data_IF_056129330021
#
_entry.id   IF_056129330021
#
_cell.length_a   1.000
_cell.length_b   1.000
_cell.length_c   1.000
_cell.angle_alpha   90.00
_cell.angle_beta   90.00
_cell.angle_gamma   90.00
#
_symmetry.space_group_name_H-M   'P 1'
#
loop_
_entity.id
_entity.type
_entity.pdbx_description
1 polymer ?
#
# COMPACT_ATOMS: atom_id res chain seq x y z
N UNK A 1 -8.56 -10.55 -16.43
CA UNK A 1 -10.04 -11.15 -17.27
C UNK A 1 -10.84 -10.89 -16.50
N UNK A 2 -12.20 -10.44 -17.07
CA UNK A 2 -13.63 -10.25 -16.74
C UNK A 2 -14.23 -11.44 -16.66
N UNK A 3 -14.60 -11.67 -14.73
CA UNK A 3 -14.90 -12.84 -14.47
C UNK A 3 -17.01 -12.62 -14.69
N UNK A 4 -17.11 -13.92 -15.77
CA UNK A 4 -18.68 -14.10 -16.06
C UNK A 4 -19.32 -14.50 -15.43
N UNK A 5 -20.71 -15.00 -14.94
CA UNK A 5 -21.64 -14.84 -14.11
C UNK A 5 -21.27 -16.71 -14.03
N UNK A 6 -21.30 -17.55 -15.72
CA UNK A 6 -20.87 -18.95 -15.76
C UNK A 6 -19.98 -19.38 -16.05
N UNK A 7 -18.62 -18.49 -15.31
CA UNK A 7 -17.51 -19.15 -15.38
C UNK A 7 -17.19 -19.70 -14.13
N UNK A 8 -16.23 -20.76 -13.62
CA UNK A 8 -15.96 -21.00 -12.35
C UNK A 8 -15.64 -20.13 -11.42
N UNK A 9 -15.90 -19.83 -9.81
CA UNK A 9 -15.70 -19.38 -8.96
C UNK A 9 -14.07 -19.22 -8.73
N UNK A 10 -13.84 -18.17 -8.43
CA UNK A 10 -11.97 -17.38 -8.20
C UNK A 10 -11.74 -18.33 -7.42
N UNK A 11 -13.23 -18.58 -5.98
CA UNK A 11 -12.17 -19.10 -4.91
C UNK A 11 -12.11 -20.52 -4.94
N UNK A 12 -11.97 -21.51 -6.33
CA UNK A 12 -11.69 -22.65 -6.32
C UNK A 12 -12.97 -23.89 -5.78
N UNK A 13 -13.62 -23.20 -5.36
CA UNK A 13 -15.14 -24.34 -5.18
C UNK A 13 -15.56 -24.95 -6.25
N UNK A 14 -15.44 -24.86 -7.34
CA UNK A 14 -15.74 -25.64 -8.32
C UNK A 14 -16.86 -25.16 -8.43
N UNK A 15 -18.08 -23.94 -7.97
CA UNK A 15 -19.46 -23.95 -8.23
C UNK A 15 -19.25 -22.18 -9.29
N UNK A 16 -20.32 -22.38 -10.22
CA UNK A 16 -20.03 -21.34 -10.87
C UNK A 16 -20.20 -20.02 -10.33
N UNK A 17 -19.55 -18.64 -10.15
CA UNK A 17 -19.25 -17.78 -9.81
C UNK A 17 -20.61 -17.06 -9.52
N UNK A 18 -21.84 -16.75 -10.19
CA UNK A 18 -23.28 -16.51 -9.72
C UNK A 18 -23.71 -17.27 -8.56
N UNK A 19 -23.48 -18.30 -8.17
CA UNK A 19 -23.94 -19.46 -7.29
C UNK A 19 -22.85 -19.12 -5.87
N UNK A 20 -21.81 -18.34 -5.86
CA UNK A 20 -20.82 -18.83 -4.84
C UNK A 20 -20.68 -17.67 -4.81
N UNK A 21 -19.63 -16.42 -5.15
CA UNK A 21 -19.06 -15.21 -4.61
C UNK A 21 -20.01 -13.43 -5.28
N UNK A 22 -20.77 -14.05 -6.74
CA UNK A 22 -21.29 -12.81 -7.43
C UNK A 22 -22.77 -12.35 -6.20
N UNK A 23 -23.18 -13.33 -5.44
CA UNK A 23 -24.56 -12.95 -4.46
C UNK A 23 -23.94 -12.10 -3.05
N UNK A 24 -22.43 -12.91 -2.69
CA UNK A 24 -22.28 -11.58 -1.47
C UNK A 24 -20.90 -10.88 -1.74
N UNK A 25 -20.48 -10.42 -3.07
CA UNK A 25 -19.71 -9.42 -3.21
C UNK A 25 -20.30 -8.26 -3.43
N UNK A 26 -21.23 -7.49 -2.50
CA UNK A 26 -21.71 -6.17 -2.30
C UNK A 26 -20.60 -5.40 -2.72
N UNK A 27 -20.75 -4.56 -3.73
CA UNK A 27 -19.84 -3.76 -3.94
C UNK A 27 -19.75 -2.64 -2.70
N UNK A 28 -18.54 -1.71 -2.06
CA UNK A 28 -18.69 -1.03 -1.15
C UNK A 28 -18.83 0.34 -1.54
N UNK A 29 -19.50 1.07 -0.65
CA UNK A 29 -20.24 2.19 -0.91
C UNK A 29 -19.40 3.09 0.35
N UNK A 30 -19.09 4.35 -0.36
CA UNK A 30 -18.25 5.28 0.77
C UNK A 30 -19.51 5.83 2.17
N UNK A 31 -18.86 5.77 3.17
CA UNK A 31 -19.53 6.06 4.45
C UNK A 31 -19.02 7.47 4.54
N UNK A 32 -19.31 7.81 5.87
CA UNK A 32 -19.11 9.30 6.15
C UNK A 32 -17.91 9.12 7.06
N UNK A 33 -17.51 10.52 6.38
CA UNK A 33 -15.57 10.73 6.90
C UNK A 33 -16.24 11.82 7.64
N UNK A 34 -15.03 11.71 8.97
CA UNK A 34 -14.96 12.11 10.10
C UNK A 34 -14.27 13.06 9.87
N UNK A 35 -14.23 14.66 10.29
CA UNK A 35 -13.24 15.80 10.59
C UNK A 35 -11.40 15.34 9.97
N UNK A 36 -11.04 15.94 9.79
CA UNK A 36 -9.78 15.98 9.88
C UNK A 36 -8.86 16.19 11.04
N UNK A 37 -8.12 15.41 11.56
CA UNK A 37 -7.45 15.99 12.87
C UNK A 37 -6.46 17.00 12.81
N UNK A 38 -6.67 17.16 14.27
CA UNK A 38 -5.56 18.36 14.70
C UNK A 38 -3.70 17.59 15.02
N UNK A 39 -2.68 18.09 13.95
CA UNK A 39 -1.35 17.48 14.86
C UNK A 39 -0.72 18.54 15.68
N UNK A 40 -0.27 17.92 16.87
CA UNK A 40 0.23 19.92 17.92
C UNK A 40 1.26 20.49 17.48
N UNK A 41 1.31 21.46 17.81
CA UNK A 41 2.43 22.82 17.09
C UNK A 41 3.84 22.16 16.67
N UNK A 42 4.40 21.44 17.97
CA UNK A 42 5.84 20.78 18.11
C UNK A 42 6.47 19.92 17.33
N UNK A 43 5.24 18.99 17.00
CA UNK A 43 5.75 18.24 15.80
C UNK A 43 6.02 18.61 14.92
N UNK A 44 7.20 18.57 14.32
CA UNK A 44 7.89 18.82 13.13
C UNK A 44 6.73 18.12 11.45
N UNK A 45 6.68 19.34 10.84
CA UNK A 45 5.73 18.95 9.93
C UNK A 45 6.43 19.07 8.41
N UNK A 46 5.95 18.28 7.44
CA UNK A 46 6.48 17.64 6.17
C UNK A 46 6.12 19.14 5.38
N UNK A 47 6.48 19.85 4.28
CA UNK A 47 6.87 21.26 3.56
C UNK A 47 5.31 21.37 3.17
N UNK A 48 4.07 20.21 2.71
CA UNK A 48 2.99 20.02 2.36
C UNK A 48 1.82 20.29 3.25
N UNK A 49 2.18 19.89 4.67
CA UNK A 49 1.26 19.90 5.68
C UNK A 49 0.48 20.96 6.29
N UNK A 50 0.33 22.40 5.69
CA UNK A 50 -0.16 23.28 5.81
C UNK A 50 -1.53 23.48 4.31
N UNK A 51 -0.39 23.13 3.00
CA UNK A 51 -0.77 24.16 1.87
C UNK A 51 -1.59 22.77 1.06
N UNK A 52 -0.97 21.59 1.58
CA UNK A 52 -1.61 20.13 1.12
C UNK A 52 -0.83 20.16 -0.27
N UNK A 53 0.56 20.72 -0.98
CA UNK A 53 0.89 21.21 -1.59
C UNK A 53 2.38 20.84 -1.55
N UNK A 54 2.61 19.48 -2.11
CA UNK A 54 3.93 18.50 -2.28
C UNK A 54 5.15 19.44 -2.84
N UNK A 55 6.45 19.56 -2.68
CA UNK A 55 7.03 20.54 -3.50
C UNK A 55 7.38 19.85 -4.67
N UNK A 56 7.85 20.61 -5.91
CA UNK A 56 8.29 19.81 -7.06
C UNK A 56 9.69 18.43 -6.59
N UNK A 57 9.77 17.27 -6.77
CA UNK A 57 10.35 16.48 -6.48
C UNK A 57 11.96 16.86 -7.14
N UNK A 58 12.76 16.82 -6.61
CA UNK A 58 14.28 17.49 -6.63
C UNK A 58 15.29 16.62 -5.73
N UNK A 59 14.90 15.66 -4.86
CA UNK A 59 15.79 14.67 -3.90
C UNK A 59 16.23 13.39 -5.15
N UNK A 60 17.86 13.72 -4.85
CA UNK A 60 17.80 12.25 -5.71
C UNK A 60 17.65 10.65 -5.34
N UNK A 61 17.77 9.77 -6.34
CA UNK A 61 17.40 8.24 -6.01
C UNK A 61 18.31 7.69 -4.26
N UNK A 62 19.64 8.10 -4.41
CA UNK A 62 20.77 7.50 -3.97
C UNK A 62 20.57 8.72 -2.62
N UNK A 63 20.80 7.98 -1.45
CA UNK A 63 20.28 9.26 -0.19
C UNK A 63 22.12 9.05 0.30
N UNK A 64 22.10 9.95 1.01
CA UNK A 64 23.41 10.04 2.34
C UNK A 64 23.45 9.13 3.18
N UNK A 65 24.21 9.00 3.85
CA UNK A 65 24.41 7.76 5.10
C UNK A 65 23.35 8.51 6.28
N UNK A 66 23.47 9.80 6.67
CA UNK A 66 22.67 10.91 7.38
C UNK A 66 21.05 10.56 7.28
N UNK A 67 20.88 10.74 6.01
CA UNK A 67 19.78 10.38 5.89
C UNK A 67 19.03 9.22 5.73
N UNK A 68 20.04 8.31 5.72
CA UNK A 68 19.31 6.37 5.61
C UNK A 68 19.76 6.64 7.02
N UNK A 69 20.30 6.93 8.06
CA UNK A 69 20.32 6.86 9.40
C UNK A 69 18.58 7.33 9.70
N UNK A 70 18.93 8.26 9.61
CA UNK A 70 17.15 8.81 9.53
C UNK A 70 15.95 8.17 9.17
N UNK A 71 16.37 7.76 7.97
CA UNK A 71 15.38 7.07 7.42
C UNK A 71 14.80 5.53 8.30
N UNK A 72 16.18 5.19 8.78
CA UNK A 72 15.70 3.88 9.21
C UNK A 72 14.85 4.12 10.43
N UNK A 73 15.18 5.22 11.65
CA UNK A 73 14.22 5.25 12.67
C UNK A 73 12.82 5.65 11.96
N UNK A 74 12.35 6.97 11.28
CA UNK A 74 11.22 7.13 10.64
C UNK A 74 10.22 5.53 10.28
N UNK A 75 11.02 4.59 9.63
CA UNK A 75 10.49 3.58 9.17
C UNK A 75 10.40 2.28 10.12
N UNK A 76 11.05 2.51 11.01
CA UNK A 76 10.86 1.69 12.60
C UNK A 76 9.16 2.15 13.16
N UNK A 77 9.05 3.63 12.77
CA UNK A 77 8.07 4.24 13.49
C UNK A 77 6.82 3.69 13.08
N UNK A 78 6.77 3.72 11.40
CA UNK A 78 5.76 3.17 10.63
C UNK A 78 5.45 1.61 10.98
N UNK A 79 6.15 1.10 10.93
CA UNK A 79 6.44 -0.57 11.20
C UNK A 79 5.67 -0.67 12.47
N UNK A 80 5.95 -0.27 13.12
CA UNK A 80 5.37 -0.27 14.55
C UNK A 80 4.19 -0.12 15.01
N UNK A 81 3.85 1.09 14.18
CA UNK A 81 2.42 2.05 14.14
C UNK A 81 1.40 0.82 12.88
N UNK A 82 1.85 -0.12 12.24
CA UNK A 82 1.23 -0.31 11.26
C UNK A 82 0.67 -2.23 12.00
N UNK A 83 1.54 -2.53 12.58
CA UNK A 83 1.63 -3.28 13.59
C UNK A 83 0.23 -3.43 14.78
N UNK A 84 0.42 -2.42 15.48
CA UNK A 84 -0.26 -1.16 16.29
C UNK A 84 -1.49 -1.26 15.45
N UNK A 85 -2.05 -0.71 14.45
CA UNK A 85 -2.90 -1.03 13.80
C UNK A 85 -3.83 -2.02 13.15
N UNK A 86 -2.99 -3.27 12.78
CA UNK A 86 -3.25 -4.57 12.07
C UNK A 86 -3.95 -5.05 13.50
N UNK A 87 -3.13 -4.93 14.80
CA UNK A 87 -3.86 -5.82 15.80
C UNK A 87 -5.42 -5.42 16.65
N UNK A 88 -5.92 -4.19 15.89
CA UNK A 88 -7.19 -3.60 15.58
C UNK A 88 -8.31 -4.27 14.76
N UNK A 89 -7.89 -4.84 13.70
CA UNK A 89 -8.86 -5.46 12.82
C UNK A 89 -9.83 -6.66 13.27
N UNK A 90 -10.46 -6.40 13.15
CA UNK A 90 -11.53 -7.48 14.15
C UNK A 90 -13.27 -7.25 13.20
N UNK A 91 -13.76 -8.04 13.07
CA UNK A 91 -15.70 -7.29 12.78
C UNK A 91 -16.19 -6.37 13.38
N UNK A 92 -16.95 -5.14 12.87
CA UNK A 92 -17.33 -4.56 13.63
C UNK A 92 -16.74 -3.09 13.86
N UNK A 93 -15.06 -3.21 14.05
CA UNK A 93 -14.32 -1.93 14.07
C UNK A 93 -14.36 -0.85 12.47
N UNK A 94 -14.06 0.17 12.47
CA UNK A 94 -14.55 1.14 11.42
C UNK A 94 -12.88 1.67 11.04
N UNK A 95 -13.23 1.98 9.89
CA UNK A 95 -11.91 2.08 9.22
C UNK A 95 -11.56 3.43 10.12
N UNK A 96 -12.46 4.29 10.78
CA UNK A 96 -12.21 5.73 11.03
C UNK A 96 -11.54 5.31 12.50
N UNK A 97 -12.05 4.56 12.76
CA UNK A 97 -11.51 3.88 14.54
C UNK A 97 -9.67 3.54 14.29
N UNK A 98 -9.39 2.75 13.19
CA UNK A 98 -7.94 2.48 13.06
C UNK A 98 -7.02 3.94 12.86
N UNK A 99 -8.36 4.74 11.81
CA UNK A 99 -7.05 6.33 11.77
C UNK A 99 -7.32 6.72 12.84
N UNK A 100 -7.87 7.02 13.86
CA UNK A 100 -8.14 6.91 14.87
C UNK A 100 -6.21 6.75 15.79
N UNK A 101 -6.56 5.57 15.42
CA UNK A 101 -5.23 4.90 16.91
C UNK A 101 -4.03 4.85 15.90
N UNK A 102 -4.24 5.43 14.62
CA UNK A 102 -2.84 5.17 13.74
C UNK A 102 -2.30 6.83 13.82
N UNK A 103 -3.49 7.51 13.78
CA UNK A 103 -3.14 9.05 14.36
C UNK A 103 -2.27 9.04 15.61
N UNK A 104 -2.69 8.96 16.75
CA UNK A 104 -2.31 8.98 18.26
C UNK A 104 -1.00 8.24 18.24
N UNK A 105 -1.08 6.83 17.64
CA UNK A 105 0.47 6.32 17.64
C UNK A 105 1.23 7.19 17.08
N UNK A 106 1.07 8.22 16.16
CA UNK A 106 2.76 8.64 15.30
C UNK A 106 1.96 9.74 16.12
N UNK A 107 1.16 10.64 16.52
CA UNK A 107 1.81 11.25 17.67
C UNK A 107 2.49 11.72 18.78
N UNK A 108 2.37 10.28 19.41
CA UNK A 108 2.89 9.56 20.87
C UNK A 108 4.15 9.47 20.12
N UNK A 109 4.76 9.16 19.35
CA UNK A 109 6.23 9.57 18.75
C UNK A 109 6.52 10.51 18.20
N UNK A 110 5.86 11.40 18.09
CA UNK A 110 6.40 12.56 17.46
C UNK A 110 6.32 12.78 16.12
N UNK A 111 5.58 11.70 15.82
CA UNK A 111 6.11 11.81 14.40
C UNK A 111 4.75 12.75 13.63
N UNK A 112 4.58 13.26 12.18
CA UNK A 112 3.56 13.76 11.44
C UNK A 112 3.35 12.46 10.88
N UNK A 113 1.64 12.23 10.50
CA UNK A 113 1.39 11.12 9.76
C UNK A 113 1.44 11.61 8.25
N UNK A 114 1.96 11.03 7.46
CA UNK A 114 2.29 12.05 5.72
C UNK A 114 1.27 11.79 5.19
N UNK A 115 0.27 11.15 5.06
CA UNK A 115 -1.21 11.29 4.22
C UNK A 115 -1.55 12.41 4.82
N UNK A 116 -1.62 12.97 5.41
CA UNK A 116 -2.62 13.77 6.29
C UNK A 116 -2.18 14.77 5.81
N UNK A 117 -3.22 15.57 4.97
CA UNK A 117 -3.10 17.19 4.07
C UNK A 117 -2.60 16.65 2.71
N UNK A 118 -1.59 15.51 2.53
CA UNK A 118 -1.40 15.18 1.28
C UNK A 118 -1.99 15.55 0.35
N UNK A 119 -1.42 16.67 -0.81
CA UNK A 119 -2.68 16.79 -1.93
C UNK A 119 -3.33 16.89 -1.66
N UNK A 120 -4.12 17.81 -0.16
CA UNK A 120 -5.48 17.21 0.59
C UNK A 120 -6.48 16.28 0.57
N UNK A 121 -5.66 14.63 1.15
CA UNK A 121 -6.13 13.60 1.93
C UNK A 121 -6.39 14.04 3.21
N UNK A 122 -7.46 13.55 3.41
CA UNK A 122 -8.59 13.98 4.56
C UNK A 122 -7.57 13.51 5.41
N UNK A 123 -7.06 12.41 5.73
CA UNK A 123 -6.92 11.47 6.92
C UNK A 123 -5.69 10.82 7.19
N UNK A 124 -5.15 10.25 8.14
CA UNK A 124 -3.38 9.74 8.64
C UNK A 124 -3.36 8.86 8.14
N UNK A 125 -3.80 7.72 7.46
CA UNK A 125 -3.92 6.13 6.99
C UNK A 125 -4.46 6.47 5.67
N UNK A 126 -4.02 5.68 5.01
CA UNK A 126 -5.47 4.94 4.22
C UNK A 126 -5.64 3.40 4.40
N UNK A 127 -7.01 3.23 4.47
CA UNK A 127 -7.72 1.91 4.55
C UNK A 127 -8.77 1.25 3.17
N UNK A 128 -7.61 0.58 2.99
CA UNK A 128 -8.85 0.01 1.69
C UNK A 128 -9.44 -1.21 1.68
N UNK A 129 -10.09 -1.78 1.55
CA UNK A 129 -11.19 -3.38 2.10
C UNK A 129 -11.48 -3.40 0.82
N UNK A 130 -11.04 -4.89 0.32
CA UNK A 130 -11.94 -5.83 -0.75
C UNK A 130 -11.59 -5.04 -1.76
N UNK A 131 -12.31 -4.47 -2.96
CA UNK A 131 -12.26 -4.26 -4.28
C UNK A 131 -11.05 -2.85 -4.01
N UNK A 132 -11.00 -2.09 -3.20
CA UNK A 132 -10.38 -1.12 -3.16
C UNK A 132 -8.80 -1.26 -3.71
N UNK A 133 -7.77 -1.09 -4.31
CA UNK A 133 -7.57 -0.91 -4.32
C UNK A 133 -6.02 -0.39 -3.77
N UNK A 134 -5.93 1.22 -3.23
CA UNK A 134 -5.24 1.71 -2.42
C UNK A 134 -6.11 2.77 -2.35
N UNK A 135 -5.46 3.93 -1.46
CA UNK A 135 -6.04 5.31 -1.12
C UNK A 135 -7.23 5.32 -0.84
N UNK A 136 -7.72 4.38 -0.14
CA UNK A 136 -9.39 4.10 0.53
C UNK A 136 -9.45 5.37 1.71
N UNK A 137 -10.31 5.98 2.06
CA UNK A 137 -10.30 7.23 2.76
C UNK A 137 -11.32 6.72 4.28
N UNK A 138 -10.38 6.56 5.32
CA UNK A 138 -10.95 5.97 6.57
C UNK A 138 -12.45 6.70 6.74
N UNK A 139 -14.00 6.21 6.85
CA UNK A 139 -14.68 6.41 7.63
C UNK A 139 -16.01 5.26 8.16
N UNK A 140 -16.69 5.63 8.76
CA UNK A 140 -17.76 4.66 9.63
C UNK A 140 -18.10 3.48 9.05
N UNK A 141 -17.59 3.41 7.83
CA UNK A 141 -17.92 1.76 7.79
C UNK A 141 -17.58 0.60 8.56
N UNK A 142 -18.07 0.08 9.20
CA UNK A 142 -17.82 -1.06 10.27
C UNK A 142 -16.91 -2.01 8.81
N UNK A 143 -16.08 -2.98 9.42
CA UNK A 143 -15.54 -4.33 8.89
C UNK A 143 -16.25 -5.44 8.99
N UNK A 144 -16.65 -5.93 8.24
CA UNK A 144 -17.27 -7.40 7.77
C UNK A 144 -17.02 -8.92 8.22
N UNK A 145 -17.12 -9.68 8.74
CA UNK A 145 -16.41 -11.18 8.61
C UNK A 145 -16.16 -11.26 7.13
N UNK A 146 -15.22 -11.71 7.15
CA UNK A 146 -14.60 -11.62 5.50
C UNK A 146 -13.85 -11.30 4.85
N UNK A 147 -13.98 -10.11 5.17
CA UNK A 147 -13.34 -8.64 4.65
C UNK A 147 -11.61 -9.24 4.44
N UNK A 148 -10.67 -8.42 3.48
CA UNK A 148 -10.00 -7.87 3.32
C UNK A 148 -9.70 -6.76 3.95
N UNK A 149 -8.13 -6.46 4.38
CA UNK A 149 -8.33 -4.60 4.88
C UNK A 149 -6.50 -4.48 4.49
N UNK A 150 -6.29 -3.54 3.46
CA UNK A 150 -4.95 -3.19 3.48
C UNK A 150 -4.79 -1.92 4.79
N UNK A 151 -3.74 -1.80 5.28
CA UNK A 151 -3.53 -0.34 5.98
C UNK A 151 -2.44 0.02 5.72
N UNK A 152 -2.31 1.32 5.49
CA UNK A 152 -1.18 1.86 4.77
C UNK A 152 -0.78 3.43 5.26
N UNK A 153 0.57 2.90 6.18
CA UNK A 153 1.16 3.91 7.14
C UNK A 153 2.31 4.34 6.69
N UNK A 154 2.01 5.50 6.81
CA UNK A 154 3.45 6.60 6.23
C UNK A 154 3.87 7.40 7.31
N UNK A 155 5.16 7.12 8.12
CA UNK A 155 5.07 8.58 9.13
C UNK A 155 5.91 9.27 8.85
N UNK A 156 6.46 10.72 9.09
CA UNK A 156 7.58 11.48 9.00
C UNK A 156 8.17 12.17 10.64
N UNK A 157 9.23 11.65 10.51
CA UNK A 157 10.09 12.58 11.87
C UNK A 157 11.42 12.78 11.19
N UNK A 158 12.17 13.86 12.25
CA UNK A 158 13.61 14.04 11.59
C UNK A 158 13.37 14.39 10.01
N UNK A 159 12.60 14.84 9.61
CA UNK A 159 13.51 15.44 7.92
C UNK A 159 12.83 14.55 6.90
N UNK A 160 12.52 13.29 7.21
CA UNK A 160 11.85 12.27 6.30
C UNK A 160 10.76 11.38 6.75
N UNK A 161 10.67 10.20 5.56
CA UNK A 161 9.60 9.50 5.64
C UNK A 161 9.81 8.15 5.83
N UNK A 162 8.97 7.28 6.53
CA UNK A 162 9.09 6.04 6.15
C UNK A 162 8.07 5.34 6.25
N UNK A 163 8.05 4.35 4.86
CA UNK A 163 6.74 3.52 4.76
C UNK A 163 6.67 2.56 4.64
N UNK A 164 5.14 2.14 4.92
CA UNK A 164 5.00 0.47 4.55
C UNK A 164 3.16 -0.09 5.00
N UNK A 165 2.92 -0.70 4.13
CA UNK A 165 1.31 -0.97 4.61
C UNK A 165 1.21 -2.70 3.55
N UNK A 166 0.60 -3.36 4.77
CA UNK A 166 -0.17 -4.74 5.02
C UNK A 166 -1.72 -5.27 4.64
N UNK A 167 -2.26 -6.44 4.32
CA UNK A 167 -3.38 -6.29 4.18
C UNK A 167 -3.73 -7.35 5.33
N UNK A 168 -4.61 -7.39 5.86
CA UNK A 168 -5.01 -8.05 6.87
C UNK A 168 -6.34 -9.20 6.85
N UNK A 169 -6.57 -9.84 7.38
CA UNK A 169 -8.29 -10.75 7.36
C UNK A 169 -8.95 -10.32 8.52
N UNK A 170 -10.30 -9.89 7.85
CA UNK A 170 -10.76 -9.62 8.99
C UNK A 170 -11.91 -10.99 9.64
N UNK A 171 -11.82 -11.39 10.65
CA UNK A 171 -12.51 -12.46 11.07
C UNK A 171 -11.93 -13.75 10.02
N UNK A 172 -13.13 -14.89 9.72
CA UNK A 172 -12.99 -15.71 8.90
C UNK A 172 -13.52 -15.89 7.57
N UNK A 173 -12.02 -15.74 6.63
CA UNK A 173 -12.06 -14.87 5.48
C UNK A 173 -12.24 -16.41 4.21
N UNK A 174 -12.87 -16.24 3.34
CA UNK A 174 -12.66 -17.34 2.55
C UNK A 174 -10.98 -18.08 1.99
N UNK A 175 -11.04 -18.85 1.36
CA UNK A 175 -10.00 -19.49 0.48
C UNK A 175 -9.26 -18.83 -0.53
N UNK A 176 -10.07 -18.07 -1.16
CA UNK A 176 -9.80 -17.44 -2.73
C UNK A 176 -9.12 -16.14 -2.03
N UNK A 177 -9.48 -15.47 -0.93
CA UNK A 177 -9.23 -14.14 -0.51
C UNK A 177 -7.85 -14.71 0.43
N UNK A 178 -7.41 -15.48 1.31
CA UNK A 178 -6.50 -15.91 1.85
C UNK A 178 -4.91 -16.04 0.96
N UNK A 179 -5.72 -16.90 -0.22
CA UNK A 179 -4.43 -17.16 -1.01
C UNK A 179 -4.45 -15.93 -2.28
N UNK A 180 -5.15 -14.72 -1.97
CA UNK A 180 -4.64 -13.26 -2.77
C UNK A 180 -3.81 -12.63 -2.22
N UNK A 181 -4.17 -13.21 -0.62
CA UNK A 181 -3.18 -12.05 0.29
C UNK A 181 -1.87 -12.68 0.42
N UNK A 182 -1.87 -14.06 0.56
CA UNK A 182 -0.79 -14.71 0.42
C UNK A 182 0.23 -14.77 -0.60
N UNK A 183 -0.15 -14.71 -1.79
CA UNK A 183 0.48 -14.36 -2.87
C UNK A 183 1.22 -13.32 -3.24
N UNK A 184 -0.08 -12.36 -2.67
CA UNK A 184 0.61 -10.77 -2.88
C UNK A 184 1.58 -10.12 -1.96
N UNK A 185 1.83 -11.34 -0.83
CA UNK A 185 2.90 -10.70 -0.04
C UNK A 185 4.25 -11.83 -0.51
N UNK A 186 4.17 -12.84 -1.22
CA UNK A 186 5.05 -13.72 -1.49
C UNK A 186 5.58 -12.67 -3.21
N UNK A 187 4.70 -11.75 -4.07
CA UNK A 187 4.92 -11.06 -5.02
C UNK A 187 6.31 -10.41 -4.54
N UNK A 188 5.74 -9.42 -2.95
CA UNK A 188 6.84 -8.27 -2.88
C UNK A 188 8.01 -9.25 -2.26
N UNK A 189 7.76 -10.42 -1.65
CA UNK A 189 8.88 -10.89 -1.08
C UNK A 189 10.07 -11.08 -2.13
N UNK A 190 9.54 -11.95 -3.79
CA UNK A 190 10.32 -12.47 -4.53
C UNK A 190 10.79 -11.07 -5.32
N UNK A 191 10.16 -9.89 -5.57
CA UNK A 191 10.72 -8.29 -5.65
C UNK A 191 11.63 -8.00 -5.02
N UNK A 192 11.42 -7.99 -3.55
CA UNK A 192 12.80 -7.40 -2.50
C UNK A 192 14.18 -8.43 -3.10
N UNK A 193 14.20 -10.04 -3.24
CA UNK A 193 15.05 -10.55 -3.75
C UNK A 193 15.78 -10.15 -5.29
N UNK A 194 14.95 -10.02 -6.10
CA UNK A 194 15.79 -9.35 -7.14
C UNK A 194 16.56 -8.07 -6.73
N UNK A 195 16.25 -7.48 -5.60
CA UNK A 195 16.88 -5.80 -5.86
C UNK A 195 18.57 -6.60 -5.57
N UNK A 196 19.18 -5.72 -6.64
CA UNK A 196 20.34 -5.96 -6.71
C UNK A 196 21.34 -5.21 -7.20
N UNK A 197 22.41 -4.77 -6.61
CA UNK A 197 23.14 -3.10 -7.66
C UNK A 197 23.41 -3.66 -9.05
N UNK A 198 23.53 -2.82 -10.14
CA UNK A 198 23.85 -2.56 -11.81
C UNK A 198 22.84 -3.65 -12.05
N UNK A 199 21.70 -3.96 -11.49
CA UNK A 199 20.14 -4.98 -12.26
C UNK A 199 19.07 -3.79 -12.52
N UNK A 200 18.37 -4.13 -13.69
CA UNK A 200 18.08 -3.21 -13.95
C UNK A 200 16.41 -3.28 -13.11
N UNK A 201 15.95 -1.62 -13.11
CA UNK A 201 14.48 -1.91 -12.12
C UNK A 201 13.49 -2.77 -12.67
N UNK A 202 13.20 -3.13 -13.88
CA UNK A 202 12.72 -3.72 -14.42
C UNK A 202 12.34 -5.31 -14.09
N UNK A 203 13.36 -5.56 -12.98
CA UNK A 203 13.35 -6.89 -12.52
C UNK A 203 12.67 -7.52 -11.93
N UNK A 204 12.50 -6.18 -10.93
CA UNK A 204 11.01 -5.88 -9.96
C UNK A 204 9.97 -6.60 -10.34
N UNK A 205 9.34 -5.87 -10.90
CA UNK A 205 8.07 -5.88 -12.10
C UNK A 205 8.18 -7.45 -12.59
N UNK A 206 9.62 -7.95 -12.94
CA UNK A 206 9.26 -9.34 -13.70
C UNK A 206 9.31 -10.08 -12.65
N UNK A 207 9.87 -9.93 -11.47
CA UNK A 207 9.63 -11.34 -10.15
C UNK A 207 8.16 -10.62 -9.84
N UNK A 208 7.47 -9.47 -9.73
CA UNK A 208 6.12 -9.66 -9.25
C UNK A 208 4.98 -10.05 -10.42
N UNK A 209 5.21 -10.20 -11.71
CA UNK A 209 4.34 -10.63 -12.54
C UNK A 209 4.35 -11.89 -12.78
N UNK A 210 5.85 -12.49 -12.84
CA UNK A 210 6.17 -13.76 -12.88
C UNK A 210 5.36 -14.83 -11.79
N UNK A 211 5.42 -14.25 -10.77
CA UNK A 211 4.40 -14.76 -9.98
C UNK A 211 3.32 -14.99 -9.76
N UNK A 212 3.07 -13.50 -9.78
CA UNK A 212 1.54 -13.34 -9.61
C UNK A 212 0.66 -14.66 -11.32
N UNK A 213 0.88 -13.96 -12.05
CA UNK A 213 0.11 -14.25 -13.49
C UNK A 213 -0.12 -15.70 -13.09
N UNK A 214 1.01 -16.84 -12.98
CA UNK A 214 1.02 -18.36 -12.98
C UNK A 214 -0.14 -18.36 -11.84
N UNK A 215 -0.33 -17.66 -10.91
CA UNK A 215 -1.45 -18.12 -9.59
C UNK A 215 -2.68 -17.91 -10.07
N UNK A 216 -2.59 -17.07 -11.15
CA UNK A 216 -3.92 -16.90 -11.95
C UNK A 216 -4.90 -15.15 -11.36
N UNK A 217 -3.65 -14.77 -10.86
CA UNK A 217 -4.05 -13.06 -10.31
C UNK A 217 -3.58 -11.82 -11.88
N UNK A 218 -3.99 -10.92 -11.15
CA UNK A 218 -3.25 -9.52 -12.25
C UNK A 218 -3.04 -8.64 -11.27
N UNK A 219 -1.79 -7.76 -11.98
CA UNK A 219 -1.36 -6.90 -11.54
C UNK A 219 -1.71 -5.78 -11.71
N UNK A 220 -2.15 -4.82 -10.71
CA UNK A 220 -2.48 -3.28 -11.30
C UNK A 220 -1.46 -2.58 -11.74
N UNK A 221 -1.33 -1.24 -12.47
CA UNK A 221 -0.87 -0.99 -13.94
C UNK A 221 -0.37 0.42 -13.21
N UNK A 222 -1.59 0.94 -12.61
CA UNK A 222 -1.68 2.35 -12.54
C UNK A 222 -0.84 3.13 -11.87
N UNK A 223 -0.81 2.28 -10.39
CA UNK A 223 0.08 2.67 -9.39
C UNK A 223 1.05 1.94 -8.75
N UNK A 224 1.75 2.48 -8.47
CA UNK A 224 3.70 2.41 -8.98
C UNK A 224 4.44 2.58 -7.62
N UNK A 225 5.14 1.67 -7.55
CA UNK A 225 6.47 2.36 -6.36
C UNK A 225 7.33 3.42 -6.07
N UNK A 226 7.71 4.22 -5.07
CA UNK A 226 8.24 5.69 -5.90
C UNK A 226 9.16 5.58 -4.99
N UNK A 227 10.54 6.02 -5.14
CA UNK A 227 11.51 7.09 -4.92
C UNK A 227 10.95 7.61 -3.35
N UNK A 228 11.51 7.35 -1.97
CA UNK A 228 11.36 8.09 -0.76
C UNK A 228 12.77 8.86 0.30
N UNK A 229 12.20 9.48 1.32
CA UNK A 229 13.48 9.84 1.95
C UNK A 229 13.13 11.55 2.42
N UNK A 230 13.77 12.69 1.84
CA UNK A 230 13.37 14.06 2.66
C UNK A 230 11.84 14.09 1.63
N UNK A 231 11.62 13.91 0.60
CA UNK A 231 10.62 13.53 -0.03
C UNK A 231 9.38 12.37 -0.33
N UNK A 232 7.85 12.91 0.65
CA UNK A 232 7.23 11.87 0.10
C UNK A 232 7.27 10.32 -0.76
N UNK A 233 6.78 11.20 -1.73
CA UNK A 233 7.15 10.55 -3.61
C UNK A 233 7.90 11.50 -4.24
N UNK A 234 9.29 10.45 -4.85
CA UNK A 234 9.96 10.90 -5.36
C UNK A 234 10.32 9.92 -6.40
N UNK A 235 11.89 9.97 -7.32
CA UNK A 235 12.37 9.15 -7.99
C UNK A 235 12.91 8.04 -7.59
N UNK A 236 12.79 6.39 -8.43
CA UNK A 236 12.20 6.17 -9.11
C UNK A 236 11.28 6.18 -9.16
N UNK A 237 10.27 5.99 -10.27
CA UNK A 237 9.18 5.27 -10.39
C UNK A 237 9.71 3.75 -10.06
N UNK A 238 9.14 3.17 -9.38
CA UNK A 238 9.48 1.50 -9.50
C UNK A 238 7.98 0.32 -10.14
N UNK A 239 7.91 -0.09 -11.14
CA UNK A 239 6.71 -0.59 -11.82
C UNK A 239 7.01 -1.45 -11.33
N UNK A 240 5.23 -2.51 -11.53
CA UNK A 240 5.11 -3.99 -10.33
C UNK A 240 4.47 -4.54 -11.37
N UNK A 241 4.24 -4.06 -13.05
CA UNK A 241 4.61 -5.53 -13.73
C UNK A 241 5.68 -5.25 -14.71
N UNK A 242 5.97 -6.35 -15.81
CA UNK A 242 7.11 -6.30 -16.30
C UNK A 242 7.21 -4.88 -17.75
N UNK A 243 7.87 -4.22 -17.44
CA UNK A 243 8.24 -3.33 -18.75
C UNK A 243 9.83 -3.18 -18.96
N UNK A 244 10.07 -4.19 -20.17
CA UNK A 244 11.74 -4.76 -20.72
C UNK A 244 12.51 -2.99 -21.04
N UNK A 245 11.70 -1.83 -20.94
CA UNK A 245 12.39 -0.58 -21.34
C UNK A 245 12.41 0.03 -20.38
N UNK A 246 12.27 -0.11 -19.12
CA UNK A 246 12.84 0.29 -17.63
C UNK A 246 14.33 -0.11 -17.37
N UNK A 247 15.21 0.17 -17.81
CA UNK A 247 16.71 -0.67 -17.85
C UNK A 247 17.57 0.67 -16.66
N UNK A 248 16.70 1.51 -15.59
CA UNK A 248 17.87 1.73 -14.70
C UNK A 248 18.10 1.19 -14.07
N UNK A 249 19.79 1.05 -14.27
CA UNK A 249 20.21 0.30 -12.64
C UNK A 249 19.72 0.70 -11.23
N UNK A 250 19.55 -0.37 -10.75
CA UNK A 250 19.43 -0.20 -8.90
C UNK A 250 21.23 0.03 -8.57
N UNK A 251 21.34 0.85 -8.10
CA UNK A 251 22.47 1.72 -7.05
C UNK A 251 22.37 1.79 -5.80
N UNK A 252 24.11 1.21 -5.07
CA UNK A 252 24.02 1.03 -3.59
C UNK A 252 23.69 2.97 -3.26
N UNK A 253 22.60 2.57 -1.80
CA UNK A 253 22.04 4.35 -1.50
C UNK A 253 21.10 4.41 -1.87
N UNK A 254 20.14 4.05 -3.06
CA UNK A 254 18.92 3.92 -3.49
C UNK A 254 18.51 3.31 -2.28
N UNK A 255 17.09 4.25 -2.26
CA UNK A 255 15.93 4.00 -1.27
C UNK A 255 14.39 4.30 -1.95
N UNK A 256 13.52 2.84 -2.14
CA UNK A 256 12.11 3.31 -2.71
C UNK A 256 11.36 2.16 -1.94
N UNK A 257 10.08 2.39 -2.49
CA UNK A 257 9.20 1.55 -2.07
C UNK A 257 8.90 0.51 -2.67
N UNK A 258 8.66 -0.72 -2.86
CA UNK A 258 8.08 -1.91 -3.65
C UNK A 258 6.69 -2.24 -2.56
N UNK A 259 5.60 -2.30 -3.47
CA UNK A 259 4.09 -1.81 -2.86
C UNK A 259 3.40 -2.86 -4.30
N UNK A 260 3.31 -3.92 -4.34
CA UNK A 260 2.56 -4.59 -5.60
C UNK A 260 1.23 -4.86 -5.22
N UNK A 261 0.00 -4.30 -5.96
CA UNK A 261 -1.52 -4.22 -5.89
C UNK A 261 -1.45 -5.51 -6.83
N UNK A 262 -2.22 -6.68 -6.25
CA UNK A 262 -2.33 -7.36 -6.65
C UNK A 262 -3.94 -7.98 -6.60
N UNK A 263 -4.75 -8.28 -7.86
CA UNK A 263 -6.29 -8.34 -8.64
C UNK A 263 -6.66 -9.81 -8.42
N UNK A 264 -7.47 -10.32 -8.22
CA UNK A 264 -8.21 -10.99 -8.53
C UNK A 264 -8.65 -11.29 -9.89
N UNK A 265 -9.29 -10.44 -10.20
CA UNK A 265 -9.95 -9.53 -11.33
C UNK A 265 -8.89 -9.18 -12.78
N UNK A 266 -9.44 -8.35 -12.98
CA UNK A 266 -9.22 -7.07 -13.97
C UNK A 266 -7.55 -6.55 -13.42
N UNK A 267 -6.97 -5.48 -14.15
CA UNK A 267 -5.89 -4.74 -13.65
C UNK A 267 -6.45 -3.26 -13.63
N UNK A 268 -7.36 -2.82 -14.23
CA UNK A 268 -8.21 -1.91 -14.76
C UNK A 268 -9.04 -0.99 -13.09
N UNK A 269 -8.46 0.08 -13.08
CA UNK A 269 -9.17 1.25 -12.12
C UNK A 269 -10.70 1.72 -12.42
N UNK A 270 -11.26 2.42 -11.32
CA UNK A 270 -11.78 3.26 -11.38
C UNK A 270 -11.24 4.49 -10.06
N UNK A 271 -11.83 5.48 -10.14
CA UNK A 271 -11.65 6.40 -9.04
C UNK A 271 -12.45 6.80 -8.66
N UNK A 272 -12.75 7.23 -7.14
CA UNK A 272 -14.61 7.22 -6.44
C UNK A 272 -14.10 9.08 -7.05
N UNK A 273 -15.75 9.65 -6.25
CA UNK A 273 -16.02 10.95 -6.53
C UNK A 273 -15.22 11.40 -5.89
N UNK A 274 -14.78 10.76 -4.24
CA UNK A 274 -13.70 11.49 -3.14
C UNK A 274 -12.04 11.92 -3.59
N UNK A 275 -12.27 11.52 -5.26
CA UNK A 275 -10.77 12.09 -6.05
C UNK A 275 -9.33 11.18 -5.72
N UNK A 276 -9.71 10.00 -4.53
CA UNK A 276 -8.78 9.46 -3.62
C UNK A 276 -8.60 7.71 -4.20
N UNK A 277 -10.28 7.37 -3.51
CA UNK A 277 -10.42 5.60 -3.80
C UNK A 277 -10.36 5.01 -4.58
N UNK A 278 -9.41 4.26 -4.93
CA UNK A 278 -8.78 3.58 -6.00
C UNK A 278 -9.75 1.99 -6.15
N UNK A 279 -10.66 2.00 -7.24
CA UNK A 279 -11.05 0.37 -6.99
C UNK A 279 -11.00 -0.19 -7.82
N UNK A 280 -10.91 -1.42 -8.28
CA UNK A 280 -10.95 -2.16 -9.48
C UNK A 280 -12.50 -2.41 -10.10
N UNK A 281 -12.58 -1.98 -11.87
CA UNK A 281 -13.35 -1.77 -12.43
C UNK A 281 -14.37 -2.82 -12.93
N UNK A 282 -14.00 -3.98 -12.13
CA UNK A 282 -14.70 -5.46 -12.16
C UNK A 282 -15.23 -5.69 -10.63
N UNK A 283 -14.90 -4.65 -9.85
CA UNK A 283 -15.15 -5.04 -8.19
C UNK A 283 -14.62 -6.26 -7.67
N UNK A 284 -13.89 -6.88 -8.45
CA UNK A 284 -13.50 -8.37 -7.42
C UNK A 284 -12.23 -7.81 -6.59
N UNK A 285 -11.59 -8.39 -5.77
CA UNK A 285 -10.83 -8.20 -4.48
C UNK A 285 -9.20 -7.44 -4.93
N UNK A 286 -8.98 -6.50 -4.33
CA UNK A 286 -7.26 -6.82 -4.22
C UNK A 286 -6.74 -6.87 -2.74
N UNK A 287 -5.22 -7.24 -3.00
CA UNK A 287 -4.26 -7.09 -2.26
C UNK A 287 -3.10 -6.44 -2.19
N UNK A 288 -2.42 -5.22 -1.38
CA UNK A 288 -1.41 -4.59 -0.79
C UNK A 288 -0.27 -5.00 0.11
N UNK A 289 0.61 -5.40 -0.13
CA UNK A 289 2.02 -5.00 0.74
C UNK A 289 2.80 -4.60 0.51
N UNK A 290 3.44 -3.42 1.58
CA UNK A 290 5.01 -2.83 1.05
C UNK A 290 6.15 -2.44 1.99
N UNK A 291 6.99 -2.13 1.33
CA UNK A 291 8.19 -2.36 2.28
C UNK A 291 9.10 -0.98 1.40
N UNK A 292 9.46 -0.06 2.77
CA UNK A 292 10.87 0.90 1.94
C UNK A 292 11.74 0.09 2.20
N UNK A 293 12.62 0.15 0.85
CA UNK A 293 13.92 -0.70 0.67
C UNK A 293 14.89 -0.19 0.50
N UNK A 294 16.30 -0.10 0.73
CA UNK A 294 17.35 0.30 0.44
C UNK A 294 18.20 -0.25 0.06
N UNK A 295 18.50 -0.32 -1.21
CA UNK A 295 19.62 -0.65 -2.34
C UNK A 295 20.91 -1.36 -1.22
N UNK A 296 21.96 -1.72 -0.98
CA UNK A 296 23.06 -1.85 -0.42
C UNK A 296 24.29 -2.51 -1.56
N UNK A 297 25.72 -2.78 -1.17
CA UNK A 297 26.39 -2.87 -2.10
C UNK A 297 26.54 -4.57 -2.44
N UNK A 298 25.70 -5.40 -1.96
CA UNK A 298 25.27 -6.73 -2.22
C UNK A 298 23.96 -7.16 -2.22
N UNK A 299 22.91 -6.38 -2.46
CA UNK A 299 21.45 -6.43 -2.28
C UNK A 299 20.48 -5.28 -2.16
N UNK A 300 19.53 -5.63 -0.67
CA UNK A 300 18.66 -5.50 -0.58
C UNK A 300 18.93 -5.00 1.18
N UNK A 301 18.49 -4.13 1.87
CA UNK A 301 18.07 -3.50 3.71
C UNK A 301 16.92 -3.32 2.85
N UNK A 302 15.67 -4.44 3.89
CA UNK A 302 14.28 -3.74 4.38
C UNK A 302 13.94 -2.98 5.96
N UNK A 303 13.64 -2.14 5.37
CA UNK A 303 13.78 -0.25 6.23
C UNK A 303 12.58 -0.61 7.06
N UNK A 304 11.56 -1.60 7.03
CA UNK A 304 10.43 -1.40 7.48
C UNK A 304 10.19 -2.83 7.92
N UNK A 305 10.77 -3.51 8.72
CA UNK A 305 10.54 -5.14 8.97
C UNK A 305 9.85 -4.84 10.40
#
# INVERSE_FOLDING_TARGET
MVLKSNDPCWCGSGEKYKRCHKPIEKLLSPGVVSPMRSVPPLIARPPYAETGNPPPIREGAVKSSDVIERMRGACSIAAEILREAGALVAPGITTDEIDIAVHEATISRNAYPSPLNYRGYPKSVCTSVNEVICHGIPDDRALENGDILNIDVTAYIDGVHGDTNATFLVGDVDAGSRRLVEVTRECLELAIEAVMPGRPLSDIGRAIEGHATPNGFSVIRTFVGHGIGEQFHGEPSVLHYYEPRLVMPMEPGMVFTIEPMIAIGDHREKIWSDGWTAVTQDGLRTAQFEHTILVTESGSEVLTR
#
